data_IF_734538730779
#
_entry.id   IF_734538730779
#
_cell.length_a   1.000
_cell.length_b   1.000
_cell.length_c   1.000
_cell.angle_alpha   90.00
_cell.angle_beta   90.00
_cell.angle_gamma   90.00
#
_symmetry.space_group_name_H-M   'P 1'
#
loop_
_entity.id
_entity.type
_entity.pdbx_description
1 polymer ?
#
# COMPACT_ATOMS: atom_id res chain seq x y z
N UNK A 1 -18.65 10.99 9.14
CA UNK A 1 -17.79 10.32 8.10
C UNK A 1 -18.02 11.43 7.35
N UNK A 2 -16.98 11.37 6.12
CA UNK A 2 -16.88 12.56 5.24
C UNK A 2 -17.84 12.30 4.12
N UNK A 3 -18.45 12.60 3.18
CA UNK A 3 -19.59 12.91 1.99
C UNK A 3 -19.42 11.93 1.33
N UNK A 4 -18.25 12.15 0.89
CA UNK A 4 -17.94 11.06 -0.09
C UNK A 4 -18.00 9.42 0.67
N UNK A 5 -17.48 9.11 1.58
CA UNK A 5 -17.33 7.94 2.35
C UNK A 5 -18.96 7.78 2.55
N UNK A 6 -20.12 9.03 3.07
CA UNK A 6 -21.45 8.41 3.01
C UNK A 6 -22.10 7.80 2.12
N UNK A 7 -21.60 8.57 -0.02
CA UNK A 7 -21.85 8.38 -0.76
C UNK A 7 -21.70 6.63 -1.41
N UNK A 8 -20.72 6.23 -0.60
CA UNK A 8 -20.25 4.85 -0.54
C UNK A 8 -20.95 4.03 0.06
N UNK A 9 -21.42 4.15 1.43
CA UNK A 9 -22.32 4.12 2.18
C UNK A 9 -24.03 3.46 1.73
N UNK A 10 -24.38 4.46 1.00
CA UNK A 10 -25.76 4.32 0.56
C UNK A 10 -25.24 3.47 -0.95
N UNK A 11 -24.73 3.74 -1.57
CA UNK A 11 -24.60 2.75 -2.57
C UNK A 11 -24.69 1.11 -2.20
N UNK A 12 -23.66 1.01 -1.38
CA UNK A 12 -23.36 -0.59 -0.94
C UNK A 12 -24.69 -1.44 -0.06
N UNK A 13 -25.33 -0.12 0.66
CA UNK A 13 -26.19 -0.56 2.04
C UNK A 13 -27.63 -1.38 1.02
N UNK A 14 -27.91 -0.75 0.05
CA UNK A 14 -29.05 -1.85 -0.62
C UNK A 14 -29.15 -3.10 -0.99
N UNK A 15 -27.75 -3.44 -0.88
CA UNK A 15 -26.96 -5.12 -1.28
C UNK A 15 -26.39 -5.72 -0.41
N UNK A 16 -27.01 -7.07 -0.47
CA UNK A 16 -26.56 -8.36 0.27
C UNK A 16 -24.83 -8.20 0.00
N UNK A 17 -24.68 -8.30 -0.81
CA UNK A 17 -23.15 -8.76 -1.51
C UNK A 17 -22.25 -8.01 -2.42
N UNK A 18 -21.67 -6.64 -2.16
CA UNK A 18 -20.78 -6.12 -3.18
C UNK A 18 -19.27 -5.59 -3.03
N UNK A 19 -18.46 -5.15 -3.97
CA UNK A 19 -17.11 -4.91 -3.87
C UNK A 19 -16.77 -2.80 -3.34
N UNK A 20 -16.71 -2.49 -2.71
CA UNK A 20 -16.09 -1.49 -2.34
C UNK A 20 -14.54 -1.22 -2.70
N UNK A 21 -14.12 -0.87 -4.34
CA UNK A 21 -12.78 -0.43 -4.79
C UNK A 21 -12.68 1.10 -4.32
N UNK A 22 -11.77 1.25 -3.83
CA UNK A 22 -11.73 2.84 -2.82
C UNK A 22 -9.77 2.70 -2.96
N UNK A 23 -9.25 3.81 -2.74
CA UNK A 23 -7.84 3.96 -2.94
C UNK A 23 -7.41 3.74 -1.16
N UNK A 24 -5.92 3.83 -0.80
CA UNK A 24 -5.61 3.49 0.41
C UNK A 24 -6.15 4.12 1.86
N UNK A 25 -6.32 5.35 1.62
CA UNK A 25 -6.73 6.82 2.09
C UNK A 25 -7.79 6.96 2.13
N UNK A 26 -8.73 5.99 1.40
CA UNK A 26 -10.09 6.73 1.79
C UNK A 26 -10.84 6.64 2.46
N UNK A 27 -9.85 5.46 3.55
CA UNK A 27 -11.34 4.93 4.70
C UNK A 27 -11.34 4.06 5.16
N UNK A 28 -11.83 2.77 3.73
CA UNK A 28 -12.27 1.72 3.77
C UNK A 28 -12.86 0.72 5.04
N UNK A 29 -11.52 0.73 5.84
CA UNK A 29 -11.71 -0.04 7.16
C UNK A 29 -13.04 0.77 7.66
N UNK A 30 -13.25 2.43 8.49
CA UNK A 30 -14.47 2.94 8.85
C UNK A 30 -15.38 2.74 8.28
N UNK A 31 -15.27 2.60 6.59
CA UNK A 31 -16.95 2.51 6.24
C UNK A 31 -17.16 1.02 6.63
N UNK A 32 -16.63 -0.03 6.45
CA UNK A 32 -16.66 -0.97 6.77
C UNK A 32 -17.35 -1.56 8.38
N UNK A 33 -16.60 -0.94 8.67
CA UNK A 33 -17.03 -1.00 10.53
C UNK A 33 -18.69 0.14 10.48
N UNK A 34 -18.66 1.19 9.82
CA UNK A 34 -20.30 1.93 9.80
C UNK A 34 -20.75 0.77 9.23
N UNK A 35 -20.66 -0.34 8.18
CA UNK A 35 -21.66 -1.41 7.55
C UNK A 35 -21.98 -2.54 8.47
N UNK A 36 -20.93 -2.84 9.01
CA UNK A 36 -21.22 -3.74 10.31
C UNK A 36 -22.33 -3.21 11.33
N UNK A 37 -22.21 -1.80 11.75
CA UNK A 37 -23.51 -1.63 12.75
C UNK A 37 -24.85 -1.48 11.82
N UNK A 38 -24.59 -1.07 11.04
CA UNK A 38 -25.93 -0.76 9.98
C UNK A 38 -26.82 -1.62 10.03
N UNK A 39 -25.90 -2.96 10.11
CA UNK A 39 -26.69 -4.13 9.27
C UNK A 39 -27.10 -5.33 10.65
N UNK A 40 -26.69 -4.52 12.09
CA UNK A 40 -26.35 -5.25 12.95
C UNK A 40 -26.53 -6.76 13.07
N UNK A 41 -25.35 -7.33 12.07
CA UNK A 41 -25.19 -8.88 12.39
C UNK A 41 -23.50 -8.79 13.10
N UNK A 42 -23.24 -10.10 13.50
CA UNK A 42 -21.82 -10.48 13.47
C UNK A 42 -21.16 -10.56 12.40
N UNK A 43 -20.17 -10.18 12.72
CA UNK A 43 -19.11 -10.21 11.79
C UNK A 43 -18.06 -10.98 11.87
N UNK A 44 -17.61 -11.39 10.34
CA UNK A 44 -16.04 -12.03 10.22
C UNK A 44 -15.74 -11.50 9.66
N UNK A 45 -14.08 -10.75 9.82
CA UNK A 45 -12.99 -10.21 8.96
C UNK A 45 -12.33 -11.30 8.72
N UNK A 46 -12.10 -10.82 7.08
CA UNK A 46 -11.19 -11.87 7.03
C UNK A 46 -9.54 -10.92 6.34
N UNK A 47 -8.83 -11.20 6.51
CA UNK A 47 -7.24 -10.90 6.38
C UNK A 47 -6.29 -12.15 5.95
N UNK A 48 -5.12 -11.17 5.02
CA UNK A 48 -4.43 -12.69 4.92
C UNK A 48 -3.07 -12.22 5.33
N UNK A 49 -2.61 -11.15 6.36
CA UNK A 49 -1.85 -10.86 7.03
C UNK A 49 -1.80 -10.50 8.74
N UNK A 50 -0.86 -10.71 9.59
CA UNK A 50 -0.84 -10.45 10.88
C UNK A 50 -1.17 -9.25 11.15
N UNK A 51 -0.12 -8.75 10.41
CA UNK A 51 -0.46 -6.83 10.71
C UNK A 51 -1.57 -6.48 10.04
N UNK A 52 -1.92 -6.20 9.30
CA UNK A 52 -3.58 -6.34 8.49
C UNK A 52 -4.91 -6.55 10.14
N UNK A 53 -4.31 -8.06 10.22
CA UNK A 53 -5.16 -8.13 11.40
C UNK A 53 -5.19 -7.30 12.57
N UNK A 54 -3.98 -6.87 13.15
CA UNK A 54 -3.84 -6.05 14.17
C UNK A 54 -4.39 -4.86 14.34
N UNK A 55 -4.39 -4.25 12.75
CA UNK A 55 -4.80 -2.69 12.37
C UNK A 55 -6.09 -2.53 12.21
N UNK A 56 -6.78 -4.03 12.41
CA UNK A 56 -8.59 -3.93 12.28
C UNK A 56 -8.80 -3.98 13.79
N UNK A 57 -8.18 -4.54 14.63
CA UNK A 57 -8.42 -4.52 15.99
C UNK A 57 -8.41 -3.00 16.73
N UNK A 58 -6.77 -2.49 16.27
CA UNK A 58 -6.93 -0.94 16.65
C UNK A 58 -8.12 0.14 16.25
N UNK A 59 -8.72 -0.19 15.22
CA UNK A 59 -9.48 0.58 14.66
C UNK A 59 -10.84 0.22 14.83
N UNK A 60 -11.03 -0.88 14.99
CA UNK A 60 -12.38 -1.16 15.49
C UNK A 60 -12.40 -0.89 17.25
N UNK A 61 -11.67 -0.75 17.83
CA UNK A 61 -11.48 -0.64 18.94
C UNK A 61 -11.43 1.17 19.23
N UNK A 62 -10.91 1.58 18.14
CA UNK A 62 -10.83 3.07 18.07
C UNK A 62 -12.26 3.82 17.66
N UNK A 63 -13.16 3.56 16.49
CA UNK A 63 -14.25 3.69 15.66
C UNK A 63 -15.70 2.76 16.30
N UNK A 64 -15.26 2.20 17.02
CA UNK A 64 -16.70 1.40 17.78
C UNK A 64 -16.53 1.31 19.25
N UNK A 65 -17.80 1.51 19.66
CA UNK A 65 -17.87 1.02 21.13
C UNK A 65 -17.52 -0.48 21.76
N UNK A 66 -16.82 -1.27 20.65
CA UNK A 66 -16.38 -2.24 21.15
C UNK A 66 -15.07 -2.33 22.31
N UNK A 67 -15.08 -2.51 23.17
CA UNK A 67 -13.93 -3.24 23.73
C UNK A 67 -12.99 -4.01 23.49
N UNK A 68 -12.04 -4.24 23.51
CA UNK A 68 -10.38 -4.46 22.87
C UNK A 68 -10.70 -6.67 23.43
N UNK A 69 -11.56 -6.50 24.63
CA UNK A 69 -11.65 -7.81 24.56
C UNK A 69 -12.90 -8.94 24.42
N UNK A 70 -13.60 -7.92 23.58
CA UNK A 70 -14.62 -8.25 22.85
C UNK A 70 -14.12 -8.88 21.59
N UNK A 71 -13.11 -7.82 20.86
CA UNK A 71 -12.88 -8.49 19.58
C UNK A 71 -12.23 -9.76 19.47
N UNK A 72 -13.00 -10.75 19.07
CA UNK A 72 -12.14 -12.12 18.92
C UNK A 72 -11.07 -11.78 17.25
N UNK A 73 -10.02 -13.20 18.00
CA UNK A 73 -8.70 -12.88 16.90
C UNK A 73 -8.81 -14.54 16.56
N UNK A 74 -8.57 -14.81 15.47
CA UNK A 74 -8.00 -16.19 14.84
C UNK A 74 -7.01 -16.26 13.64
N UNK A 75 -5.59 -16.56 14.54
CA UNK A 75 -4.51 -16.74 13.81
C UNK A 75 -3.47 -16.25 14.19
N UNK A 76 -2.08 -16.25 14.03
CA UNK A 76 -0.81 -15.50 14.44
C UNK A 76 -0.94 -15.93 15.93
N UNK A 77 -0.97 -18.03 15.99
CA UNK A 77 -0.57 -18.44 17.17
C UNK A 77 -1.60 -18.13 17.68
N UNK A 78 -2.76 -17.71 17.25
CA UNK A 78 -3.96 -17.33 18.88
C UNK A 78 -5.28 -17.54 18.25
N UNK A 79 -6.14 -18.40 19.01
CA UNK A 79 -7.35 -18.57 18.87
C UNK A 79 -8.33 -18.49 19.70
N UNK A 80 -9.30 -17.11 19.73
CA UNK A 80 -9.83 -16.57 20.58
C UNK A 80 -10.90 -15.89 20.24
N UNK A 81 -11.93 -17.12 19.28
CA UNK A 81 -13.26 -16.21 18.73
C UNK A 81 -14.31 -15.86 19.88
N UNK A 82 -14.71 -14.55 20.04
CA UNK A 82 -15.58 -14.18 20.35
C UNK A 82 -17.43 -14.31 20.02
N UNK A 83 -17.44 -14.33 18.72
CA UNK A 83 -18.52 -14.53 17.87
C UNK A 83 -19.42 -13.25 17.73
N UNK A 84 -18.87 -12.47 18.21
CA UNK A 84 -19.64 -11.24 18.05
C UNK A 84 -19.07 -10.27 16.48
N UNK A 85 -17.55 -9.88 16.75
CA UNK A 85 -16.80 -9.72 15.50
C UNK A 85 -15.48 -9.89 15.79
N UNK A 86 -15.24 -11.02 14.65
CA UNK A 86 -13.93 -11.47 15.02
C UNK A 86 -12.79 -11.56 13.65
N UNK A 87 -11.47 -10.66 14.18
CA UNK A 87 -10.86 -10.72 12.83
C UNK A 87 -10.20 -11.86 12.66
N UNK A 88 -10.17 -13.17 11.44
CA UNK A 88 -9.20 -14.03 11.54
C UNK A 88 -8.42 -13.87 10.28
N UNK A 89 -6.96 -14.67 10.37
CA UNK A 89 -6.17 -15.06 8.89
C UNK A 89 -7.03 -16.28 7.88
N UNK A 90 -6.83 -15.75 6.97
CA UNK A 90 -7.52 -16.95 5.85
C UNK A 90 -7.15 -18.04 6.39
N UNK A 91 -5.43 -18.41 6.36
CA UNK A 91 -5.02 -19.65 6.25
C UNK A 91 -4.71 -20.16 7.69
N UNK A 92 -5.59 -19.17 8.35
CA UNK A 92 -5.54 -19.89 9.50
C UNK A 92 -6.99 -20.65 9.45
N UNK A 93 -8.10 -20.38 9.05
CA UNK A 93 -9.47 -21.11 8.61
C UNK A 93 -9.30 -22.15 7.61
N UNK A 94 -8.21 -22.56 6.90
CA UNK A 94 -8.11 -23.64 5.97
C UNK A 94 -6.92 -24.33 6.79
N UNK A 95 -7.21 -25.42 6.76
CA UNK A 95 -6.14 -26.65 6.86
C UNK A 95 -6.31 -27.77 6.12
N UNK A 96 -5.20 -28.07 5.45
CA UNK A 96 -5.26 -29.85 4.53
C UNK A 96 -6.60 -29.73 3.51
N UNK A 97 -7.16 -28.57 3.09
CA UNK A 97 -8.42 -27.97 2.23
C UNK A 97 -9.83 -28.34 2.98
N UNK A 98 -9.98 -28.37 4.11
CA UNK A 98 -10.93 -27.75 5.08
C UNK A 98 -11.38 -26.89 5.76
N UNK A 99 -12.23 -26.44 6.08
CA UNK A 99 -12.45 -25.28 6.47
C UNK A 99 -13.06 -25.01 7.97
N UNK A 100 -12.58 -24.64 8.41
CA UNK A 100 -13.49 -24.01 9.94
C UNK A 100 -14.86 -24.33 9.85
N UNK A 101 -15.43 -24.75 10.55
CA UNK A 101 -17.00 -24.75 10.72
C UNK A 101 -17.64 -23.29 11.29
N UNK A 102 -16.51 -22.66 12.25
CA UNK A 102 -16.96 -20.94 12.79
C UNK A 102 -17.34 -20.13 11.82
N UNK A 103 -17.12 -20.33 9.87
CA UNK A 103 -17.18 -19.48 9.03
C UNK A 103 -18.41 -19.59 9.04
N UNK A 104 -19.54 -20.52 9.43
CA UNK A 104 -21.08 -20.65 9.13
C UNK A 104 -21.73 -19.77 10.52
N UNK A 105 -21.02 -19.49 11.36
CA UNK A 105 -21.60 -18.68 12.52
C UNK A 105 -21.72 -17.39 12.16
N UNK A 106 -21.34 -16.36 11.34
CA UNK A 106 -21.60 -15.29 10.92
C UNK A 106 -22.71 -14.89 9.96
N UNK A 107 -23.30 -13.62 10.29
CA UNK A 107 -24.24 -13.18 9.48
C UNK A 107 -23.87 -11.83 8.75
N UNK A 108 -22.68 -11.44 8.57
CA UNK A 108 -21.52 -10.46 7.74
C UNK A 108 -20.22 -10.94 7.64
N UNK A 109 -19.92 -11.31 6.56
CA UNK A 109 -18.42 -11.02 5.75
C UNK A 109 -17.31 -10.10 5.39
N UNK A 110 -16.52 -9.80 5.97
CA UNK A 110 -15.70 -8.39 5.42
C UNK A 110 -14.70 -8.93 4.87
N UNK A 111 -14.31 -8.93 3.61
CA UNK A 111 -12.79 -9.50 2.80
C UNK A 111 -12.26 -8.02 3.12
N UNK A 112 -10.93 -7.88 3.87
CA UNK A 112 -9.89 -6.94 3.46
C UNK A 112 -8.80 -7.52 2.49
N UNK A 113 -8.60 -6.24 1.33
CA UNK A 113 -7.74 -6.50 0.56
C UNK A 113 -7.93 -7.87 -0.10
N UNK A 114 -9.04 -7.66 -1.05
CA UNK A 114 -9.76 -9.08 -1.73
C UNK A 114 -9.14 -9.48 -2.64
N UNK A 115 -8.37 -8.64 -3.05
CA UNK A 115 -7.67 -8.92 -4.34
C UNK A 115 -6.42 -9.66 -4.46
N UNK A 116 -5.90 -9.82 -3.03
CA UNK A 116 -4.84 -10.29 -2.60
C UNK A 116 -5.02 -11.69 -2.19
N UNK A 117 -5.93 -12.09 -2.05
CA UNK A 117 -6.67 -13.23 -1.58
C UNK A 117 -6.27 -14.18 -2.44
N UNK A 118 -5.84 -15.59 -2.20
CA UNK A 118 -5.42 -17.02 -2.67
C UNK A 118 -6.83 -17.30 -3.11
N UNK A 119 -7.33 -17.53 -4.33
CA UNK A 119 -8.50 -18.00 -5.29
C UNK A 119 -8.88 -18.83 -4.42
N UNK A 120 -8.46 -20.05 -4.10
CA UNK A 120 -8.89 -21.94 -3.80
C UNK A 120 -9.16 -21.16 -2.16
N UNK A 121 -8.25 -20.71 -1.47
CA UNK A 121 -8.47 -20.72 0.37
C UNK A 121 -9.52 -19.47 0.48
N UNK A 122 -9.79 -18.45 -0.30
CA UNK A 122 -11.22 -18.08 -0.23
C UNK A 122 -12.20 -18.74 -1.05
N UNK A 123 -12.39 -19.20 -1.83
CA UNK A 123 -13.31 -19.77 -2.74
C UNK A 123 -14.02 -21.18 -1.30
N UNK A 124 -13.24 -21.72 -1.03
CA UNK A 124 -13.25 -22.79 0.41
C UNK A 124 -13.75 -22.03 1.36
N UNK A 125 -13.44 -21.03 1.82
CA UNK A 125 -14.00 -19.78 2.71
C UNK A 125 -15.18 -19.42 2.75
N UNK A 126 -15.20 -19.12 1.77
CA UNK A 126 -17.03 -18.46 0.81
C UNK A 126 -18.16 -19.40 0.56
N UNK A 127 -17.69 -20.50 0.17
CA UNK A 127 -18.42 -21.62 -0.29
C UNK A 127 -18.88 -22.12 1.48
N UNK A 128 -18.12 -21.98 2.16
CA UNK A 128 -18.97 -22.46 3.84
C UNK A 128 -19.61 -21.36 4.05
N UNK A 129 -19.16 -20.33 4.36
CA UNK A 129 -19.92 -19.40 4.36
C UNK A 129 -21.19 -19.05 4.42
N UNK A 130 -22.25 -19.31 5.58
CA UNK A 130 -23.71 -18.79 5.57
C UNK A 130 -23.92 -17.84 5.80
N UNK A 131 -22.95 -16.68 5.82
CA UNK A 131 -23.08 -15.13 5.20
C UNK A 131 -23.95 -14.48 4.38
N UNK A 132 -25.03 -13.77 4.89
CA UNK A 132 -26.23 -12.78 3.97
C UNK A 132 -25.38 -12.17 3.59
N UNK A 133 -24.52 -11.16 4.21
CA UNK A 133 -23.84 -10.13 3.90
C UNK A 133 -22.84 -10.69 3.56
N UNK A 134 -21.93 -9.83 2.31
CA UNK A 134 -20.91 -9.81 1.92
C UNK A 134 -19.99 -8.91 1.37
N UNK A 135 -19.36 -8.26 2.41
CA UNK A 135 -18.39 -7.17 2.06
C UNK A 135 -16.88 -7.23 1.26
N UNK A 136 -16.49 -7.31 0.43
CA UNK A 136 -15.26 -6.52 -0.18
C UNK A 136 -14.30 -5.56 -0.26
N UNK A 137 -13.33 -5.75 0.67
CA UNK A 137 -12.99 -4.21 -0.06
C UNK A 137 -11.58 -3.77 -0.41
N UNK A 138 -11.14 -3.22 -1.34
CA UNK A 138 -9.99 -3.36 -2.53
C UNK A 138 -9.47 -1.69 -2.77
N UNK A 139 -8.39 -1.88 -2.83
CA UNK A 139 -7.75 -0.94 -3.42
C UNK A 139 -7.89 -0.87 -5.17
N UNK A 140 -7.96 -2.00 -5.30
CA UNK A 140 -7.75 -2.43 -6.73
C UNK A 140 -8.77 -3.72 -7.27
N UNK A 141 -9.17 -3.28 -7.97
CA UNK A 141 -10.29 -4.51 -8.81
C UNK A 141 -9.79 -5.60 -9.40
N UNK A 142 -8.76 -5.13 -10.34
CA UNK A 142 -7.68 -6.54 -11.12
C UNK A 142 -6.74 -6.69 -10.38
N UNK A 143 -6.50 -8.20 -10.64
CA UNK A 143 -5.73 -8.89 -10.32
C UNK A 143 -4.48 -9.17 -10.95
N UNK A 144 -3.09 -9.41 -10.72
CA UNK A 144 -1.93 -9.53 -11.47
C UNK A 144 -2.06 -10.86 -12.39
N UNK A 145 -2.73 -11.96 -11.80
CA UNK A 145 -3.04 -13.29 -12.45
C UNK A 145 -4.35 -13.08 -13.49
N UNK A 146 -4.87 -12.34 -13.51
CA UNK A 146 -6.27 -12.50 -14.32
C UNK A 146 -7.32 -12.95 -13.41
N UNK A 147 -7.39 -13.38 -12.83
CA UNK A 147 -8.51 -14.19 -11.70
C UNK A 147 -9.40 -13.36 -11.16
N UNK A 148 -9.18 -11.82 -11.65
CA UNK A 148 -10.73 -10.74 -11.01
C UNK A 148 -11.73 -11.22 -10.64
N UNK A 149 -12.65 -12.50 -11.60
CA UNK A 149 -13.65 -12.50 -11.79
C UNK A 149 -14.12 -13.30 -10.72
N UNK A 150 -13.04 -14.23 -10.21
CA UNK A 150 -13.28 -14.40 -8.78
C UNK A 150 -13.47 -13.79 -7.95
N UNK A 151 -13.33 -12.47 -7.62
CA UNK A 151 -13.20 -11.62 -6.26
C UNK A 151 -14.94 -11.38 -6.75
N UNK A 152 -15.36 -10.73 -8.06
CA UNK A 152 -16.59 -10.58 -7.75
C UNK A 152 -17.71 -11.93 -7.98
N UNK A 153 -17.45 -13.30 -8.16
CA UNK A 153 -18.56 -14.03 -7.96
C UNK A 153 -17.84 -14.42 -6.31
N UNK A 154 -17.45 -14.04 -5.70
CA UNK A 154 -17.33 -14.45 -4.32
C UNK A 154 -17.68 -13.28 -3.28
N UNK A 155 -17.45 -11.74 -3.93
CA UNK A 155 -17.85 -10.90 -2.87
C UNK A 155 -19.13 -10.21 -3.35
N UNK A 156 -19.48 -10.36 -4.74
CA UNK A 156 -20.15 -9.89 -5.78
C UNK A 156 -19.97 -8.47 -6.47
N UNK A 157 -20.58 -7.35 -7.34
CA UNK A 157 -19.77 -7.13 -8.00
C UNK A 157 -19.48 -5.20 -7.90
N UNK A 158 -18.86 -4.84 -7.96
CA UNK A 158 -18.30 -3.59 -7.29
C UNK A 158 -19.42 -2.60 -7.77
N UNK A 159 -19.96 -2.46 -6.57
CA UNK A 159 -20.66 -1.14 -6.08
C UNK A 159 -20.50 -0.10 -5.93
N UNK A 160 -19.11 0.82 -5.71
CA UNK A 160 -18.87 1.85 -5.42
C UNK A 160 -17.64 1.73 -5.97
N UNK A 161 -17.26 2.48 -6.67
CA UNK A 161 -15.47 2.78 -7.50
C UNK A 161 -15.33 4.55 -7.31
N UNK A 162 -14.03 4.66 -6.23
CA UNK A 162 -13.26 5.81 -5.51
C UNK A 162 -12.83 6.48 -7.18
N UNK A 163 -12.86 7.16 -7.51
CA UNK A 163 -11.89 7.76 -8.82
C UNK A 163 -10.12 8.37 -8.19
N UNK A 164 -10.01 7.99 -8.32
CA UNK A 164 -8.11 7.83 -7.42
C UNK A 164 -7.53 9.39 -7.63
N UNK A 165 -8.07 9.95 -8.77
CA UNK A 165 -7.69 11.48 -9.42
C UNK A 165 -8.35 12.14 -8.61
N UNK A 166 -9.73 11.98 -8.78
CA UNK A 166 -10.44 12.86 -8.37
C UNK A 166 -9.97 12.89 -6.75
N UNK A 167 -9.90 11.88 -5.92
CA UNK A 167 -9.50 11.66 -4.37
C UNK A 167 -8.01 12.90 -4.45
N UNK A 168 -7.37 12.74 -5.30
CA UNK A 168 -5.86 13.35 -5.22
C UNK A 168 -6.28 15.04 -5.31
N UNK A 169 -7.28 15.26 -6.33
CA UNK A 169 -7.18 16.79 -6.42
C UNK A 169 -8.01 17.56 -5.54
N UNK A 170 -8.81 16.33 -4.36
CA UNK A 170 -9.23 17.62 -3.39
C UNK A 170 -8.37 17.16 -1.98
N UNK A 171 -6.94 16.81 -1.71
CA UNK A 171 -6.25 16.92 -1.09
C UNK A 171 -5.05 18.10 -1.10
N UNK A 172 -5.21 18.49 0.02
CA UNK A 172 -4.42 20.12 0.40
C UNK A 172 -2.51 20.14 -0.45
N UNK A 173 -2.45 19.13 -0.84
CA UNK A 173 -0.75 19.05 -1.28
C UNK A 173 -0.76 18.76 -2.29
N UNK A 174 0.20 18.81 -3.57
CA UNK A 174 0.55 18.46 -4.93
C UNK A 174 0.91 16.80 -4.94
N UNK A 175 0.66 16.65 -5.83
CA UNK A 175 1.16 15.40 -6.26
C UNK A 175 2.35 15.39 -7.71
N UNK A 176 3.34 14.90 -7.18
CA UNK A 176 4.68 15.38 -7.99
C UNK A 176 5.21 14.09 -8.20
N UNK A 177 5.86 13.44 -9.61
CA UNK A 177 6.76 12.41 -9.50
C UNK A 177 7.44 13.02 -10.42
N UNK A 178 8.89 12.88 -9.84
CA UNK A 178 10.44 12.98 -10.37
C UNK A 178 10.75 11.81 -10.80
N UNK A 179 11.17 12.07 -12.76
CA UNK A 179 11.74 10.60 -13.14
C UNK A 179 13.04 11.49 -13.07
N UNK A 180 14.15 10.13 -12.46
CA UNK A 180 15.60 10.35 -13.05
C UNK A 180 16.30 9.37 -13.87
N UNK A 181 16.59 9.72 -15.10
CA UNK A 181 17.31 8.93 -16.11
C UNK A 181 18.47 8.33 -15.36
N UNK A 182 18.65 7.13 -15.00
CA UNK A 182 19.96 6.47 -15.19
C UNK A 182 21.00 6.36 -16.38
N UNK A 183 22.11 5.79 -15.95
CA UNK A 183 22.99 5.59 -16.82
C UNK A 183 23.21 3.98 -16.70
N UNK A 184 22.13 3.22 -16.10
CA UNK A 184 22.46 1.64 -15.99
C UNK A 184 22.32 0.96 -17.66
N UNK A 185 23.25 0.21 -17.44
CA UNK A 185 23.28 -0.55 -18.98
C UNK A 185 23.85 -2.18 -18.47
N UNK A 186 23.39 -3.06 -19.23
CA UNK A 186 23.49 -4.79 -18.98
C UNK A 186 25.40 -4.96 -19.58
N UNK A 187 25.64 -5.45 -18.73
CA UNK A 187 26.82 -6.14 -19.44
C UNK A 187 26.77 -7.56 -19.76
N UNK A 188 26.20 -7.07 -21.47
CA UNK A 188 26.24 -8.63 -22.30
C UNK A 188 27.16 -8.79 -23.05
N UNK A 189 27.71 -9.79 -22.70
CA UNK A 189 28.62 -10.79 -23.29
C UNK A 189 28.27 -11.45 -24.93
N UNK A 190 28.85 -10.84 -25.96
CA UNK A 190 28.36 -11.40 -27.16
C UNK A 190 28.81 -12.93 -27.04
N UNK A 191 27.19 -13.65 -27.47
CA UNK A 191 26.95 -14.94 -27.65
C UNK A 191 26.18 -15.89 -26.50
N UNK A 192 25.85 -14.32 -25.16
CA UNK A 192 25.17 -15.34 -23.93
C UNK A 192 23.84 -15.03 -24.60
N UNK A 193 22.50 -16.19 -23.98
CA UNK A 193 21.08 -15.80 -24.15
C UNK A 193 20.41 -14.61 -23.20
N UNK A 194 20.02 -14.08 -23.79
CA UNK A 194 18.95 -12.73 -22.98
C UNK A 194 18.92 -13.11 -21.72
N UNK A 195 19.54 -12.08 -20.75
CA UNK A 195 19.42 -12.33 -19.22
C UNK A 195 17.94 -12.36 -18.57
N UNK A 196 17.51 -13.07 -17.81
CA UNK A 196 16.25 -12.91 -17.10
C UNK A 196 16.26 -11.98 -16.47
N UNK A 197 15.12 -11.33 -16.03
CA UNK A 197 14.67 -9.93 -15.17
C UNK A 197 15.19 -10.26 -14.17
N UNK A 198 15.51 -11.24 -13.53
CA UNK A 198 16.17 -11.65 -12.22
C UNK A 198 17.42 -11.39 -11.87
N UNK A 199 18.46 -11.82 -13.69
CA UNK A 199 19.74 -11.19 -13.59
C UNK A 199 19.82 -9.18 -13.52
N UNK A 200 18.76 -9.38 -15.11
CA UNK A 200 18.74 -7.86 -14.72
C UNK A 200 18.37 -7.02 -13.47
N UNK A 201 17.54 -7.62 -12.54
CA UNK A 201 17.25 -6.94 -11.49
C UNK A 201 18.64 -7.33 -10.25
N UNK A 202 19.29 -8.51 -10.59
CA UNK A 202 20.58 -8.35 -9.58
C UNK A 202 21.79 -7.44 -9.93
N UNK A 203 22.53 -7.30 -11.24
CA UNK A 203 23.18 -6.51 -12.04
C UNK A 203 22.46 -4.42 -11.38
N UNK A 204 21.13 -4.43 -11.46
CA UNK A 204 20.75 -3.00 -10.97
C UNK A 204 21.19 -2.73 -9.72
N UNK A 205 21.09 -3.51 -8.74
CA UNK A 205 21.36 -3.44 -7.39
C UNK A 205 22.39 -3.47 -7.20
N UNK A 206 23.82 -3.80 -8.27
CA UNK A 206 24.87 -3.46 -7.63
C UNK A 206 25.79 -2.23 -8.80
N UNK A 207 24.71 -1.66 -9.45
CA UNK A 207 25.49 -0.65 -10.32
C UNK A 207 25.19 0.70 -8.77
N UNK A 208 26.75 1.01 -9.04
CA UNK A 208 27.18 1.87 -7.99
C UNK A 208 26.97 3.36 -8.29
N UNK A 209 27.01 3.87 -9.75
CA UNK A 209 26.61 5.16 -10.03
C UNK A 209 25.30 5.21 -10.12
N UNK A 210 24.27 4.26 -10.13
CA UNK A 210 22.45 4.41 -9.91
C UNK A 210 22.49 4.41 -8.38
N UNK A 211 23.01 3.49 -7.34
CA UNK A 211 22.89 4.03 -5.97
C UNK A 211 23.44 4.95 -5.24
N UNK A 212 24.54 5.84 -6.26
CA UNK A 212 24.99 7.16 -5.99
C UNK A 212 24.12 8.36 -6.38
N UNK A 213 23.38 8.23 -7.29
CA UNK A 213 22.40 9.11 -7.52
C UNK A 213 21.62 9.13 -6.58
N UNK A 214 20.64 7.75 -6.46
CA UNK A 214 20.10 7.35 -5.11
C UNK A 214 20.26 8.62 -3.65
N UNK A 215 20.87 7.69 -3.35
CA UNK A 215 21.94 7.91 -2.16
C UNK A 215 21.67 9.67 -2.00
N UNK A 216 21.97 10.22 -3.04
CA UNK A 216 22.59 12.03 -3.15
C UNK A 216 20.55 12.60 -3.49
N UNK A 217 19.82 11.88 -3.83
CA UNK A 217 18.28 12.26 -4.18
C UNK A 217 17.96 12.52 -2.40
N UNK A 218 17.95 11.18 -2.15
CA UNK A 218 17.66 10.77 -0.34
C UNK A 218 18.22 11.97 0.42
N UNK A 219 19.16 12.31 0.07
CA UNK A 219 20.52 13.08 1.17
C UNK A 219 19.41 14.89 0.44
N UNK A 220 19.35 14.95 -0.57
CA UNK A 220 18.62 16.34 -1.04
C UNK A 220 17.23 16.36 0.19
N UNK A 221 16.87 15.67 -0.31
CA UNK A 221 15.60 15.53 0.16
C UNK A 221 15.38 15.78 1.38
N UNK A 222 16.35 15.20 2.69
CA UNK A 222 16.67 14.97 4.12
C UNK A 222 17.14 16.28 4.46
N UNK A 223 17.72 17.39 3.00
CA UNK A 223 17.98 18.58 3.61
C UNK A 223 17.08 19.68 3.16
N UNK A 224 15.88 19.12 2.47
CA UNK A 224 14.56 19.86 2.03
C UNK A 224 13.78 19.97 3.34
N UNK A 225 14.03 18.93 4.44
CA UNK A 225 12.92 19.14 5.69
C UNK A 225 12.23 17.65 5.67
N UNK A 226 12.32 17.14 4.20
CA UNK A 226 11.36 16.18 4.33
C UNK A 226 11.33 14.84 5.04
N UNK A 227 10.18 13.84 4.71
CA UNK A 227 10.53 12.65 5.60
C UNK A 227 9.98 11.73 4.35
N UNK A 228 11.40 11.01 3.95
CA UNK A 228 11.61 9.99 2.83
C UNK A 228 11.30 8.54 3.42
N UNK A 229 10.51 7.89 2.77
CA UNK A 229 10.55 6.29 2.54
C UNK A 229 11.41 5.55 1.23
N UNK A 230 12.72 5.10 1.69
CA UNK A 230 13.12 4.46 0.67
C UNK A 230 12.73 2.74 0.30
N UNK A 231 12.28 2.65 -1.04
CA UNK A 231 11.46 1.30 -1.09
C UNK A 231 12.50 0.30 -2.11
N UNK A 232 12.77 -0.75 -1.57
CA UNK A 232 13.23 -2.00 -2.98
C UNK A 232 13.16 -3.21 -2.36
N UNK A 233 12.95 -4.34 -3.54
CA UNK A 233 12.81 -5.23 -3.88
C UNK A 233 13.59 -6.11 -2.94
N UNK A 234 14.57 -5.76 -3.00
CA UNK A 234 15.82 -6.86 -2.34
C UNK A 234 16.55 -6.83 -1.36
N UNK A 235 16.82 -7.38 -0.46
CA UNK A 235 16.98 -7.65 1.12
C UNK A 235 18.54 -6.95 1.28
N UNK A 236 19.51 -7.18 0.21
CA UNK A 236 20.99 -7.01 0.31
C UNK A 236 21.12 -5.57 0.01
N UNK A 237 19.95 -4.89 -1.91
CA UNK A 237 19.70 -3.52 -2.18
C UNK A 237 19.65 -2.53 -0.67
N UNK A 238 18.51 -2.90 0.34
CA UNK A 238 18.02 -2.66 1.49
C UNK A 238 19.46 -2.40 2.67
N UNK A 239 20.28 -3.02 2.89
CA UNK A 239 21.17 -3.13 3.75
C UNK A 239 22.61 -1.98 3.21
N UNK A 240 22.55 -2.14 1.97
CA UNK A 240 23.41 -1.21 1.27
C UNK A 240 23.02 0.34 1.54
N UNK A 241 22.16 0.35 1.05
CA UNK A 241 21.10 2.25 1.36
C UNK A 241 21.57 1.86 2.25
N UNK A 242 20.50 1.31 3.46
CA UNK A 242 20.44 1.83 4.86
C UNK A 242 21.76 2.24 5.58
N UNK A 243 22.87 1.32 5.56
CA UNK A 243 24.31 1.22 6.00
C UNK A 243 25.05 1.98 5.23
N UNK A 244 24.70 2.93 3.90
CA UNK A 244 25.26 4.48 3.53
C UNK A 244 24.38 5.53 4.19
N UNK A 245 23.52 5.33 4.42
CA UNK A 245 22.87 6.71 4.60
C UNK A 245 22.43 6.50 6.49
N UNK A 246 23.37 5.28 7.55
CA UNK A 246 23.61 5.42 8.65
C UNK A 246 24.31 6.71 8.95
N UNK A 247 25.48 6.63 8.18
CA UNK A 247 26.14 7.88 8.16
C UNK A 247 25.77 9.16 8.13
N UNK A 248 25.08 9.65 7.38
CA UNK A 248 24.49 10.69 7.10
C UNK A 248 23.51 11.25 7.55
N UNK A 249 22.29 10.52 7.66
CA UNK A 249 21.12 10.65 8.52
C UNK A 249 20.98 10.32 9.61
N UNK A 250 20.10 11.19 10.86
CA UNK A 250 20.25 11.10 12.01
C UNK A 250 19.51 9.79 12.15
N UNK A 251 18.62 9.77 11.78
CA UNK A 251 17.43 8.69 11.92
C UNK A 251 17.44 7.86 10.67
N UNK A 252 18.15 6.58 10.61
CA UNK A 252 17.40 5.69 10.09
C UNK A 252 17.01 4.46 10.29
N UNK A 253 15.77 4.07 9.72
CA UNK A 253 14.45 3.61 10.18
C UNK A 253 14.39 2.38 9.24
N UNK A 254 15.37 0.66 9.47
CA UNK A 254 14.73 -0.75 8.24
C UNK A 254 13.78 -1.33 8.47
N UNK A 255 12.76 -1.23 7.92
CA UNK A 255 11.43 -1.89 7.85
C UNK A 255 11.47 -3.59 6.51
N UNK A 256 11.98 -4.61 7.42
CA UNK A 256 11.79 -5.79 6.36
C UNK A 256 10.84 -7.24 6.55
N UNK A 257 10.74 -7.83 5.76
CA UNK A 257 10.23 -9.03 6.00
C UNK A 257 10.93 -9.81 7.08
N UNK A 258 10.18 -10.78 7.57
CA UNK A 258 10.89 -12.06 8.29
C UNK A 258 11.43 -11.06 9.70
N UNK A 259 10.69 -9.92 10.41
CA UNK A 259 11.24 -9.15 11.68
C UNK A 259 10.51 -10.40 12.65
N UNK A 260 10.42 -10.49 14.04
CA UNK A 260 9.72 -11.06 15.31
C UNK A 260 8.95 -10.00 15.36
N UNK A 261 7.85 -10.56 16.60
CA UNK A 261 6.71 -9.37 16.73
C UNK A 261 7.50 -8.46 17.66
N UNK A 262 8.46 -8.74 18.75
CA UNK A 262 9.02 -8.11 19.49
C UNK A 262 10.28 -6.81 18.66
N UNK A 263 11.39 -7.23 17.69
CA UNK A 263 11.49 -6.38 16.59
C UNK A 263 10.35 -5.59 16.14
N UNK A 264 9.23 -5.82 16.02
CA UNK A 264 8.41 -4.95 15.27
C UNK A 264 7.54 -4.03 15.92
N UNK A 265 7.36 -4.38 17.10
CA UNK A 265 7.15 -3.67 18.53
C UNK A 265 8.26 -2.36 18.28
N UNK A 266 9.46 -3.15 18.85
CA UNK A 266 10.19 -1.75 19.27
C UNK A 266 10.89 -1.08 17.96
N UNK A 267 10.61 -1.50 16.62
CA UNK A 267 10.98 -0.38 15.34
C UNK A 267 9.35 0.52 15.67
N UNK A 268 8.35 0.05 15.77
CA UNK A 268 7.34 1.42 15.93
C UNK A 268 7.06 2.09 17.06
N UNK A 269 7.88 1.65 18.29
CA UNK A 269 8.06 2.33 19.64
C UNK A 269 9.24 3.37 19.21
N UNK A 270 10.19 2.87 18.94
CA UNK A 270 11.61 3.92 17.85
C UNK A 270 10.73 5.11 17.01
N UNK A 271 10.13 4.66 16.16
CA UNK A 271 9.68 5.14 14.87
C UNK A 271 8.55 6.46 15.58
N UNK A 272 7.88 6.28 16.81
CA UNK A 272 7.01 6.63 17.51
C UNK A 272 7.78 7.76 18.43
N UNK A 273 8.71 7.47 19.18
CA UNK A 273 9.61 8.20 19.88
C UNK A 273 10.59 9.25 18.94
N UNK A 274 10.67 9.37 17.76
CA UNK A 274 11.46 10.39 17.04
C UNK A 274 10.54 11.57 16.75
N UNK A 275 11.45 12.41 17.52
CA UNK A 275 10.29 14.14 17.73
C UNK A 275 9.84 14.70 15.86
N UNK A 276 8.81 14.61 16.08
CA UNK A 276 8.59 15.67 14.13
C UNK A 276 9.24 16.25 13.60
N UNK A 277 10.11 17.12 14.07
CA UNK A 277 10.97 18.10 13.83
C UNK A 277 12.30 17.69 13.46
N UNK A 278 12.43 16.52 13.61
CA UNK A 278 13.81 15.66 13.95
C UNK A 278 13.78 14.61 12.72
N UNK A 279 14.85 14.53 11.65
CA UNK A 279 15.70 14.07 10.73
C UNK A 279 15.15 12.57 10.47
N UNK A 280 14.49 11.94 9.92
CA UNK A 280 14.56 10.55 9.60
C UNK A 280 14.18 10.34 7.98
N UNK A 281 14.70 9.09 8.03
CA UNK A 281 14.74 8.16 6.53
C UNK A 281 14.18 6.41 7.17
N UNK A 282 13.32 6.45 6.25
CA UNK A 282 12.49 4.90 6.49
C UNK A 282 13.26 4.15 5.23
N UNK A 283 14.17 3.01 5.48
CA UNK A 283 14.38 1.67 3.85
C UNK A 283 13.29 0.81 4.39
N UNK A 284 12.43 0.34 3.23
CA UNK A 284 11.93 -0.67 3.72
C UNK A 284 12.05 -1.75 2.02
N UNK A 285 11.20 -2.72 2.81
CA UNK A 285 11.03 -3.80 1.57
C UNK A 285 9.62 -3.66 1.01
N UNK A 286 9.65 -3.64 -0.54
CA UNK A 286 7.94 -3.15 -0.93
C UNK A 286 7.04 -3.65 -0.34
N UNK A 287 7.22 -4.88 0.09
CA UNK A 287 6.31 -5.69 0.51
C UNK A 287 5.99 -5.48 2.15
N UNK A 288 6.89 -4.87 2.95
CA UNK A 288 6.13 -4.37 3.87
C UNK A 288 5.82 -2.99 3.78
N UNK A 289 6.21 -2.48 3.28
CA UNK A 289 5.46 -0.76 3.06
C UNK A 289 4.06 -0.83 2.29
N UNK A 290 3.95 -1.57 1.58
CA UNK A 290 2.35 -1.81 1.11
C UNK A 290 1.34 -2.56 1.85
N UNK A 291 1.33 -2.99 2.59
CA UNK A 291 0.98 -3.63 3.19
C UNK A 291 1.43 -3.36 4.98
N UNK A 292 0.34 -2.33 5.61
CA UNK A 292 -0.22 -2.50 7.16
C UNK A 292 1.03 -1.68 7.63
N UNK A 293 1.69 -0.97 6.72
CA UNK A 293 2.67 0.51 7.49
C UNK A 293 1.93 1.77 6.99
N UNK A 294 2.22 2.59 8.33
CA UNK A 294 1.02 3.91 8.22
C UNK A 294 1.97 4.84 9.07
N UNK A 295 2.08 5.86 8.38
CA UNK A 295 2.57 7.00 8.64
C UNK A 295 2.49 7.92 8.30
N UNK A 296 1.67 9.02 8.61
CA UNK A 296 1.36 10.45 8.63
C UNK A 296 2.30 11.12 7.54
N UNK A 297 3.29 11.50 8.14
CA UNK A 297 4.54 12.34 8.04
C UNK A 297 5.18 11.83 7.10
N UNK A 298 4.97 10.60 6.25
CA UNK A 298 5.89 10.66 4.83
C UNK A 298 5.36 11.12 3.77
N UNK A 299 6.31 12.16 2.54
CA UNK A 299 5.87 12.70 2.01
C UNK A 299 6.10 12.47 0.42
N UNK A 300 7.31 11.72 0.59
CA UNK A 300 8.78 11.87 -0.05
C UNK A 300 8.71 9.80 -0.45
N UNK A 301 8.76 9.26 -1.99
CA UNK A 301 8.59 7.94 -1.55
C UNK A 301 9.97 7.97 -3.01
N UNK A 302 10.80 7.32 -2.60
CA UNK A 302 12.02 6.56 -3.61
C UNK A 302 12.09 5.34 -4.14
N UNK A 303 11.47 5.21 -5.05
CA UNK A 303 10.67 4.07 -5.94
C UNK A 303 12.13 3.42 -6.54
N UNK A 304 13.53 2.79 -5.58
CA UNK A 304 14.55 2.59 -6.03
C UNK A 304 14.64 1.19 -7.53
N UNK A 305 13.83 0.49 -6.79
CA UNK A 305 13.88 -0.91 -7.69
C UNK A 305 12.10 -0.64 -9.07
N UNK A 306 12.40 -1.33 -10.21
CA UNK A 306 11.46 -1.31 -11.16
C UNK A 306 10.21 -2.01 -10.86
N UNK A 307 8.78 -1.49 -10.72
CA UNK A 307 7.70 -2.03 -10.23
C UNK A 307 6.91 -1.68 -11.84
N UNK A 308 6.29 -3.08 -12.47
CA UNK A 308 5.49 -3.23 -13.60
C UNK A 308 3.84 -2.56 -13.35
N UNK A 309 3.56 -3.12 -11.96
CA UNK A 309 1.80 -3.11 -11.67
C UNK A 309 1.30 -1.94 -11.18
N UNK A 310 0.51 -1.72 -11.94
CA UNK A 310 -0.47 -0.52 -11.60
C UNK A 310 -0.87 -0.45 -9.84
N UNK A 311 -1.45 -1.30 -9.22
CA UNK A 311 -1.75 -1.75 -8.18
C UNK A 311 -0.72 -1.47 -6.93
N UNK A 312 0.61 -2.18 -7.07
CA UNK A 312 1.71 -1.69 -6.32
C UNK A 312 2.15 -0.52 -5.62
N UNK A 313 2.21 0.22 -6.98
CA UNK A 313 2.12 1.89 -7.30
C UNK A 313 0.85 2.22 -6.76
N UNK A 314 -0.09 1.93 -7.08
CA UNK A 314 -1.48 2.97 -5.89
C UNK A 314 -1.17 2.42 -4.66
N UNK A 315 -0.60 1.39 -3.56
CA UNK A 315 -0.30 0.97 -2.56
C UNK A 315 0.71 2.01 -1.90
N UNK A 316 1.56 2.00 -2.86
CA UNK A 316 3.30 2.65 -2.19
C UNK A 316 2.82 4.52 -2.49
N UNK A 317 2.32 5.04 -3.08
CA UNK A 317 1.70 6.02 -3.10
C UNK A 317 0.64 6.61 -2.66
N UNK A 318 -0.33 5.61 -2.03
CA UNK A 318 -1.24 5.61 -1.09
C UNK A 318 -0.72 6.20 0.28
N UNK A 319 0.68 5.57 0.59
CA UNK A 319 1.08 6.17 1.77
C UNK A 319 1.80 7.31 1.82
N UNK A 320 1.87 7.93 1.23
CA UNK A 320 1.97 9.12 0.68
C UNK A 320 0.65 10.39 1.36
N UNK A 321 -0.38 9.98 0.72
CA UNK A 321 -1.33 10.49 0.63
C UNK A 321 -2.20 10.78 2.23
N UNK A 322 -1.85 10.27 3.41
CA UNK A 322 -2.09 10.51 4.54
C UNK A 322 -2.00 12.41 5.07
N UNK A 323 -3.12 12.58 5.65
CA UNK A 323 -3.41 14.11 5.83
C UNK A 323 -2.37 14.07 7.02
N UNK A 324 -1.75 15.25 6.84
CA UNK A 324 -0.73 15.53 7.62
C UNK A 324 -0.41 17.47 7.43
N UNK A 325 -0.67 18.05 8.55
CA UNK A 325 -0.53 19.80 8.43
C UNK A 325 0.60 19.79 7.79
N UNK A 326 1.79 19.80 7.77
CA UNK A 326 3.34 20.04 7.50
C UNK A 326 3.27 19.73 6.09
N UNK A 327 2.07 19.26 5.23
CA UNK A 327 2.58 18.26 3.80
C UNK A 327 1.93 19.70 3.20
N UNK A 328 2.58 20.08 2.04
CA UNK A 328 2.63 20.93 1.26
C UNK A 328 2.59 20.18 -0.50
N UNK A 329 3.55 18.95 -0.25
CA UNK A 329 3.73 18.21 -1.85
C UNK A 329 4.37 16.98 -1.22
N UNK A 330 3.70 16.21 -1.91
CA UNK A 330 4.39 14.39 -1.98
C UNK A 330 4.87 14.24 -3.26
N UNK A 331 6.16 14.09 -3.23
CA UNK A 331 7.02 13.54 -4.18
C UNK A 331 7.12 12.16 -4.15
N UNK A 332 6.89 11.48 -5.54
CA UNK A 332 7.97 10.27 -6.17
C UNK A 332 9.35 10.77 -6.68
N UNK A 333 10.11 9.81 -6.25
CA UNK A 333 11.47 9.79 -7.31
C UNK A 333 11.35 8.48 -8.06
N UNK A 334 11.29 8.55 -9.00
CA UNK A 334 11.42 7.01 -10.11
C UNK A 334 12.25 6.89 -11.10
N UNK A 335 13.31 5.84 -10.54
CA UNK A 335 14.48 5.57 -11.74
C UNK A 335 14.56 5.41 -12.88
N UNK A 336 14.35 5.69 -14.11
CA UNK A 336 14.18 5.21 -14.83
C UNK A 336 15.66 4.70 -16.18
N UNK A 337 15.67 3.67 -15.95
CA UNK A 337 16.83 2.57 -16.59
C UNK A 337 16.25 2.39 -18.16
N UNK A 338 16.41 3.28 -18.82
CA UNK A 338 15.85 3.84 -20.27
C UNK A 338 16.88 3.06 -21.46
N UNK A 339 18.56 2.95 -20.66
CA UNK A 339 19.12 2.28 -21.79
C UNK A 339 18.98 0.24 -21.93
N UNK A 340 17.68 -0.07 -20.86
CA UNK A 340 17.59 -1.62 -20.67
C UNK A 340 15.80 -1.89 -21.49
N UNK A 341 15.63 -2.72 -22.10
CA UNK A 341 14.48 -2.36 -23.04
C UNK A 341 13.52 -3.08 -22.13
N UNK A 342 13.61 -3.83 -20.86
CA UNK A 342 12.35 -4.81 -20.11
C UNK A 342 12.59 -3.25 -19.40
N UNK A 343 13.60 -2.73 -18.51
CA UNK A 343 12.95 -1.90 -17.60
C UNK A 343 12.14 -0.42 -18.08
N UNK A 344 12.96 0.00 -19.30
CA UNK A 344 12.17 1.19 -20.33
C UNK A 344 10.28 0.64 -20.10
N UNK A 345 10.53 -0.61 -20.68
CA UNK A 345 8.85 -0.85 -20.85
C UNK A 345 8.34 -0.46 -19.49
N UNK A 346 8.88 -1.17 -18.22
CA UNK A 346 8.51 -0.89 -16.73
C UNK A 346 8.26 0.53 -16.49
N UNK A 347 9.28 1.18 -17.02
CA UNK A 347 9.13 2.60 -16.32
C UNK A 347 7.68 3.51 -17.29
N UNK A 348 7.90 3.12 -18.74
CA UNK A 348 6.64 3.60 -19.61
C UNK A 348 5.07 3.22 -18.94
N UNK A 349 4.98 1.84 -18.54
CA UNK A 349 3.80 1.78 -17.22
C UNK A 349 4.01 2.09 -16.16
N UNK A 350 4.90 2.64 -15.56
CA UNK A 350 4.63 3.28 -14.56
C UNK A 350 4.17 4.87 -14.82
N UNK A 351 4.41 5.10 -15.73
CA UNK A 351 4.50 6.67 -15.97
C UNK A 351 2.74 7.22 -16.06
N UNK A 352 2.04 6.18 -17.02
CA UNK A 352 0.52 5.68 -17.35
C UNK A 352 -0.25 5.60 -15.69
N UNK A 353 -0.01 4.99 -14.67
CA UNK A 353 -0.06 4.36 -13.39
C UNK A 353 0.05 6.03 -12.81
N UNK A 354 1.39 6.73 -13.35
CA UNK A 354 1.25 7.89 -11.91
C UNK A 354 -0.11 8.71 -12.26
N UNK A 355 -0.35 9.19 -13.80
CA UNK A 355 -1.31 9.95 -14.55
C UNK A 355 -2.64 9.60 -13.86
N UNK A 356 -2.89 7.74 -13.77
CA UNK A 356 -3.92 7.69 -13.29
C UNK A 356 -4.34 7.45 -11.92
N UNK A 357 -3.17 8.00 -10.96
CA UNK A 357 -3.63 8.20 -9.88
C UNK A 357 -3.50 9.83 -9.09
N UNK A 358 -3.12 10.68 -10.29
CA UNK A 358 -3.43 12.00 -10.00
C UNK A 358 -2.15 12.59 -9.83
N UNK A 359 -0.91 12.64 -10.57
CA UNK A 359 0.22 13.17 -10.04
C UNK A 359 0.78 13.50 -11.03
N UNK A 360 1.69 14.83 -10.99
CA UNK A 360 1.82 15.46 -12.22
C UNK A 360 3.13 14.73 -12.73
N UNK A 361 3.98 14.41 -13.49
CA UNK A 361 5.11 13.89 -14.04
C UNK A 361 6.50 14.91 -14.49
N UNK A 362 7.11 14.93 -14.00
CA UNK A 362 8.11 16.18 -14.35
C UNK A 362 9.50 15.06 -15.01
N UNK A 363 9.66 15.03 -16.06
CA UNK A 363 11.11 14.78 -16.68
C UNK A 363 12.22 15.49 -16.61
N UNK A 364 13.43 14.96 -16.46
CA UNK A 364 14.72 15.62 -16.35
C UNK A 364 15.07 17.01 -16.52
N UNK A 365 14.07 17.27 -18.13
CA UNK A 365 14.25 18.69 -18.41
C UNK A 365 13.50 20.20 -17.93
N UNK A 366 12.71 19.44 -17.19
CA UNK A 366 11.20 20.15 -16.22
C UNK A 366 11.94 20.62 -14.94
N UNK A 367 13.23 19.74 -14.48
CA UNK A 367 13.76 20.30 -13.21
C UNK A 367 14.85 21.59 -12.93
N UNK A 368 14.95 22.21 -14.14
CA UNK A 368 15.81 23.07 -14.65
C UNK A 368 15.23 23.91 -14.73
N UNK A 369 14.31 24.13 -15.46
CA UNK A 369 13.34 25.25 -15.54
C UNK A 369 12.85 26.04 -14.15
N UNK A 370 13.32 26.42 -13.87
CA UNK A 370 13.09 26.83 -12.43
C UNK A 370 11.78 27.98 -12.28
N UNK A 371 10.69 27.61 -13.61
CA UNK A 371 9.18 27.95 -13.22
C UNK A 371 8.67 28.25 -11.88
N UNK A 372 8.47 28.76 -11.28
CA UNK A 372 7.44 28.74 -10.24
C UNK A 372 6.69 28.76 -10.64
N UNK A 373 5.84 27.84 -10.52
CA UNK A 373 3.73 28.20 -11.34
C UNK A 373 3.13 28.64 -10.49
N UNK A 374 3.21 29.94 -10.22
CA UNK A 374 2.03 30.51 -9.30
C UNK A 374 1.02 30.54 -10.14
N UNK A 375 0.10 29.80 -8.93
CA UNK A 375 -1.50 29.65 -9.28
C UNK A 375 -2.10 30.60 -9.94
N UNK A 376 -2.43 31.65 -10.90
CA UNK A 376 -3.23 32.52 -10.99
C UNK A 376 -4.40 31.80 -11.88
N UNK A 377 -5.56 31.49 -11.58
CA UNK A 377 -6.88 31.31 -12.13
C UNK A 377 -7.92 32.01 -10.82
N UNK A 378 -7.94 32.99 -10.41
CA UNK A 378 -9.16 33.41 -10.19
C UNK A 378 -8.91 34.87 -10.69
N UNK A 379 -9.85 35.02 -11.65
CA UNK A 379 -10.66 36.70 -11.75
C UNK A 379 -11.35 36.16 -13.58
N UNK A 380 -12.61 36.66 -13.40
CA UNK A 380 -13.66 37.13 -14.40
C UNK A 380 -13.64 37.08 -15.75
N UNK A 381 -15.00 36.64 -15.81
CA UNK A 381 -16.24 37.21 -16.31
C UNK A 381 -17.28 35.99 -16.92
#
# INVERSE_FOLDING_TARGET
>A
MRSDQESAITALLPHDTGVLAATTAFGKTILAIRMMAERGRNALILVHRRQLMDQWIERLTAFSTMPRDAIGMIGGGRRKPKGQVDVALIQSLVRKGEVDDIVGNYGHLVVDECHHLSAVSFELVARRSKARYILGLSATVTRKDGHHPIIVMQCGPVRHRVDARAEAAKRPFNHVVRIRDTNFQLQTTLGTPAPSIQDVLKELVDDEARNDLIFDDVLCALEEGRSPVVITERTTHLETIAKRLEHFARHVVVLRGGQSEKQRRDIAARLAAIPHAEERVIVATGRYLGEGFDDSRLDTLFLTMPIAWKGTLAQYAGRLHRLNDAKHEVIIYDYADMKVPVLARMAAKRRVGYQAIGYKVLGARDLFSGQVVTSNALATR
#
